data_IF_484601222252
#
_entry.id   IF_484601222252
#
_cell.length_a   1.000
_cell.length_b   1.000
_cell.length_c   1.000
_cell.angle_alpha   90.00
_cell.angle_beta   90.00
_cell.angle_gamma   90.00
#
_symmetry.space_group_name_H-M   'P 1'
#
loop_
_entity.id
_entity.type
_entity.pdbx_description
1 polymer ?
#
# COMPACT_ATOMS: atom_id res chain seq x y z
N UNK A 1 -86.14 37.07 41.00
CA UNK A 1 -85.91 38.55 40.03
C UNK A 1 -84.73 37.65 39.14
N UNK A 2 -85.38 38.62 38.24
CA UNK A 2 -84.69 38.82 36.61
C UNK A 2 -83.68 40.25 37.14
N UNK A 3 -82.84 40.19 37.10
CA UNK A 3 -82.01 41.75 37.12
C UNK A 3 -81.99 42.15 35.40
N UNK A 4 -82.75 43.21 35.45
CA UNK A 4 -82.90 43.86 34.33
C UNK A 4 -81.47 44.52 33.39
N UNK A 5 -80.35 44.44 34.76
CA UNK A 5 -78.91 45.53 33.95
C UNK A 5 -77.89 44.83 33.95
N UNK A 6 -78.00 43.57 33.90
CA UNK A 6 -77.02 42.77 32.87
C UNK A 6 -77.42 40.95 33.07
N UNK A 7 -77.52 41.52 31.34
CA UNK A 7 -78.21 40.12 30.76
C UNK A 7 -77.09 38.91 30.80
N UNK A 8 -77.28 38.62 31.50
CA UNK A 8 -76.45 37.24 31.72
C UNK A 8 -76.61 36.10 30.57
N UNK A 9 -77.13 35.75 29.77
CA UNK A 9 -77.42 34.92 29.02
C UNK A 9 -76.80 35.68 27.52
N UNK A 10 -77.07 36.70 27.13
CA UNK A 10 -76.75 37.51 26.12
C UNK A 10 -74.70 37.24 26.84
N UNK A 11 -74.32 37.79 27.56
CA UNK A 11 -72.82 37.56 28.03
C UNK A 11 -72.28 36.08 27.71
N UNK A 12 -73.03 35.26 28.17
CA UNK A 12 -72.30 33.58 28.01
C UNK A 12 -72.54 33.40 26.34
N UNK A 13 -73.60 33.90 25.69
CA UNK A 13 -73.69 33.62 23.91
C UNK A 13 -72.27 34.94 23.42
N UNK A 14 -72.52 35.99 23.83
CA UNK A 14 -70.99 36.83 23.89
C UNK A 14 -69.82 35.92 23.49
N UNK A 15 -69.40 35.28 25.10
CA UNK A 15 -68.08 34.37 25.57
C UNK A 15 -67.98 33.33 24.50
N UNK A 16 -69.12 32.28 24.42
CA UNK A 16 -69.16 31.31 23.95
C UNK A 16 -68.89 31.61 22.01
N UNK A 17 -69.60 32.88 21.79
CA UNK A 17 -69.32 33.39 20.11
C UNK A 17 -67.95 33.54 20.08
N UNK A 18 -67.37 34.08 20.49
CA UNK A 18 -65.93 34.25 21.45
C UNK A 18 -65.04 33.35 21.05
N UNK A 19 -65.29 32.10 22.03
CA UNK A 19 -64.50 30.85 21.70
C UNK A 19 -64.39 30.98 20.38
N UNK A 20 -65.63 30.81 19.76
CA UNK A 20 -66.25 30.12 17.94
C UNK A 20 -65.41 30.68 17.79
N UNK A 21 -65.21 31.83 17.35
CA UNK A 21 -63.96 32.72 16.66
C UNK A 21 -62.80 32.63 16.96
N UNK A 22 -61.86 32.12 17.95
CA UNK A 22 -60.94 32.11 18.05
C UNK A 22 -60.99 30.76 17.76
N UNK A 23 -61.56 29.66 17.72
CA UNK A 23 -61.34 28.34 17.20
C UNK A 23 -61.22 28.00 15.51
N UNK A 24 -62.59 29.12 15.01
CA UNK A 24 -62.63 29.10 13.56
C UNK A 24 -60.84 30.23 13.25
N UNK A 25 -60.69 30.79 13.42
CA UNK A 25 -59.50 32.32 13.23
C UNK A 25 -58.59 30.39 13.32
N UNK A 26 -57.73 29.63 14.49
CA UNK A 26 -57.19 29.03 14.35
C UNK A 26 -57.10 27.61 13.26
N UNK A 27 -58.55 27.23 13.30
CA UNK A 27 -58.82 26.41 12.12
C UNK A 27 -58.40 26.95 10.23
N UNK A 28 -58.89 28.23 10.32
CA UNK A 28 -58.69 29.37 9.13
C UNK A 28 -56.87 28.76 9.00
N UNK A 29 -55.84 29.37 10.04
CA UNK A 29 -54.55 29.28 10.14
C UNK A 29 -53.73 27.72 9.90
N UNK A 30 -54.65 26.91 10.08
CA UNK A 30 -54.03 25.53 9.83
C UNK A 30 -54.63 25.35 8.72
N UNK A 31 -55.37 25.28 7.91
CA UNK A 31 -55.65 25.58 6.51
C UNK A 31 -54.96 26.44 5.56
N UNK A 32 -54.67 27.24 5.96
CA UNK A 32 -53.86 28.14 4.92
C UNK A 32 -52.63 27.87 5.30
N UNK A 33 -51.54 27.28 5.96
CA UNK A 33 -50.28 27.00 6.52
C UNK A 33 -50.13 25.47 6.00
N UNK A 34 -51.25 24.93 6.13
CA UNK A 34 -51.34 23.25 5.35
C UNK A 34 -50.63 22.63 6.81
N UNK A 35 -50.42 23.12 7.90
CA UNK A 35 -49.63 22.39 8.97
C UNK A 35 -50.71 22.44 10.38
N UNK A 36 -50.34 21.28 10.95
CA UNK A 36 -51.03 20.92 12.35
C UNK A 36 -50.84 21.65 13.39
N UNK A 37 -48.82 22.29 13.43
CA UNK A 37 -48.69 22.75 14.50
C UNK A 37 -48.04 24.58 13.83
N UNK A 38 -48.69 25.34 14.23
CA UNK A 38 -48.59 26.64 13.39
C UNK A 38 -48.01 27.39 14.73
N UNK A 39 -48.22 27.29 16.33
CA UNK A 39 -47.75 27.81 17.07
C UNK A 39 -47.27 27.18 17.81
N UNK A 40 -45.69 28.27 18.73
CA UNK A 40 -45.68 27.43 19.91
C UNK A 40 -45.85 26.77 20.94
N UNK A 41 -47.43 27.87 21.10
CA UNK A 41 -48.04 27.80 22.07
C UNK A 41 -48.99 26.65 22.31
N UNK A 42 -49.38 25.57 20.80
CA UNK A 42 -50.36 24.95 20.17
C UNK A 42 -49.58 23.25 20.98
N UNK A 43 -48.39 23.03 20.66
CA UNK A 43 -47.19 21.75 20.94
C UNK A 43 -45.96 22.25 20.88
N UNK A 44 -45.05 22.72 21.92
CA UNK A 44 -43.81 23.01 22.03
C UNK A 44 -43.03 22.57 21.62
N UNK A 45 -43.25 20.86 21.70
CA UNK A 45 -42.11 19.64 21.66
C UNK A 45 -42.33 19.25 20.20
N UNK A 46 -43.52 19.46 20.16
CA UNK A 46 -43.60 18.70 18.53
C UNK A 46 -43.26 19.75 17.42
N UNK A 47 -43.35 21.12 17.53
CA UNK A 47 -42.81 22.27 16.70
C UNK A 47 -41.50 22.08 17.01
N UNK A 48 -40.66 22.18 18.09
CA UNK A 48 -39.12 21.29 17.77
C UNK A 48 -38.69 20.52 17.56
N UNK A 49 -39.25 19.43 17.59
CA UNK A 49 -39.28 18.15 16.62
C UNK A 49 -39.34 18.37 15.26
N UNK A 50 -40.57 19.00 14.85
CA UNK A 50 -40.47 19.31 13.78
C UNK A 50 -39.78 20.27 12.78
N UNK A 51 -39.24 20.91 13.73
CA UNK A 51 -38.61 22.53 12.88
C UNK A 51 -37.10 21.48 13.06
N UNK A 52 -36.32 20.66 14.02
CA UNK A 52 -35.00 19.80 13.96
C UNK A 52 -35.38 18.93 12.62
N UNK A 53 -36.62 18.67 12.25
CA UNK A 53 -36.44 17.54 11.23
C UNK A 53 -36.62 18.27 9.53
N UNK A 54 -37.01 19.83 9.87
CA UNK A 54 -36.86 20.44 8.49
C UNK A 54 -35.55 20.77 8.32
N UNK A 55 -34.73 21.31 9.20
CA UNK A 55 -33.59 21.66 9.35
C UNK A 55 -32.75 20.56 8.95
N UNK A 56 -32.74 19.05 9.37
CA UNK A 56 -32.23 17.93 8.73
C UNK A 56 -32.73 17.98 7.19
N UNK A 57 -33.57 17.65 7.33
CA UNK A 57 -33.84 17.96 6.30
C UNK A 57 -33.83 18.87 4.31
N UNK A 58 -33.29 20.15 4.83
CA UNK A 58 -32.61 21.22 4.29
C UNK A 58 -31.43 20.68 4.31
N UNK A 59 -30.39 20.39 5.24
CA UNK A 59 -29.19 19.77 5.16
C UNK A 59 -29.27 18.46 4.46
N UNK A 60 -29.69 17.22 4.63
CA UNK A 60 -29.80 16.47 3.81
C UNK A 60 -30.09 16.68 2.30
N UNK A 61 -30.86 17.78 2.17
CA UNK A 61 -31.51 18.85 0.63
C UNK A 61 -29.83 18.90 -0.44
N UNK A 62 -28.87 20.02 0.70
CA UNK A 62 -27.71 19.96 0.38
C UNK A 62 -26.65 19.29 0.17
N UNK A 63 -26.71 18.12 1.21
CA UNK A 63 -26.01 16.93 1.20
C UNK A 63 -25.87 16.19 -0.16
N UNK A 64 -27.50 15.96 -0.75
CA UNK A 64 -27.67 15.18 -2.04
C UNK A 64 -27.37 15.94 -2.94
N UNK A 65 -27.32 17.67 -3.18
CA UNK A 65 -26.88 18.55 -3.90
C UNK A 65 -25.30 18.32 -3.98
N UNK A 66 -24.52 18.37 -2.84
CA UNK A 66 -23.09 17.90 -3.16
C UNK A 66 -22.91 16.87 -3.29
N UNK A 67 -23.16 15.87 -3.28
CA UNK A 67 -22.98 14.11 -3.60
C UNK A 67 -23.03 14.09 -5.49
N UNK A 68 -24.11 14.64 -5.69
CA UNK A 68 -24.58 15.11 -7.35
C UNK A 68 -23.41 15.82 -8.15
N UNK A 69 -22.49 16.95 -7.42
CA UNK A 69 -21.59 17.78 -7.68
C UNK A 69 -20.60 16.92 -7.60
N UNK A 70 -20.43 15.80 -7.23
CA UNK A 70 -18.83 15.40 -6.89
C UNK A 70 -19.01 14.14 -7.76
N UNK A 71 -20.20 13.17 -7.99
CA UNK A 71 -20.35 12.76 -9.17
C UNK A 71 -20.04 13.54 -10.94
N UNK A 72 -20.41 14.67 -10.59
CA UNK A 72 -20.36 15.25 -12.17
C UNK A 72 -18.51 15.61 -12.40
N UNK A 73 -18.12 16.14 -10.97
CA UNK A 73 -16.52 15.94 -10.91
C UNK A 73 -16.16 14.82 -11.73
N UNK A 74 -16.40 13.79 -11.15
CA UNK A 74 -16.12 12.32 -11.27
C UNK A 74 -15.96 12.05 -12.30
N UNK A 75 -16.86 11.97 -13.28
CA UNK A 75 -17.47 11.69 -14.62
C UNK A 75 -16.87 12.44 -15.61
N UNK A 76 -16.50 13.87 -15.25
CA UNK A 76 -15.59 14.51 -15.84
C UNK A 76 -14.11 14.37 -16.14
N UNK A 77 -13.62 14.01 -14.83
CA UNK A 77 -12.09 12.97 -15.23
C UNK A 77 -12.37 11.95 -15.52
N UNK A 78 -13.40 11.17 -15.20
CA UNK A 78 -13.58 9.73 -16.12
C UNK A 78 -12.94 9.97 -17.66
N UNK A 79 -14.18 11.10 -18.07
CA UNK A 79 -14.24 10.73 -19.50
C UNK A 79 -12.74 11.69 -20.03
N UNK A 80 -12.28 12.42 -19.12
CA UNK A 80 -10.82 12.54 -19.61
C UNK A 80 -9.35 11.35 -19.35
N UNK A 81 -9.86 10.98 -18.58
CA UNK A 81 -8.47 9.26 -18.39
C UNK A 81 -9.17 8.65 -19.55
N UNK A 82 -10.23 8.42 -19.89
CA UNK A 82 -10.53 7.23 -21.11
C UNK A 82 -9.72 7.48 -22.22
N UNK A 83 -9.87 8.83 -22.42
CA UNK A 83 -9.24 10.01 -23.42
C UNK A 83 -7.61 9.50 -23.83
N UNK A 84 -7.55 9.78 -22.15
CA UNK A 84 -5.69 9.23 -21.95
C UNK A 84 -5.44 8.01 -22.22
N UNK A 85 -6.20 7.42 -22.00
CA UNK A 85 -6.19 5.34 -22.03
C UNK A 85 -6.33 4.97 -23.21
N UNK A 86 -7.14 5.67 -24.14
CA UNK A 86 -6.79 5.43 -25.80
C UNK A 86 -5.66 5.83 -26.09
N UNK A 87 -5.37 7.37 -25.97
CA UNK A 87 -3.98 7.27 -26.60
C UNK A 87 -2.87 6.78 -25.75
N UNK A 88 -2.92 6.47 -25.12
CA UNK A 88 -1.34 5.20 -24.46
C UNK A 88 -1.45 4.55 -25.04
N UNK A 89 -2.73 3.81 -25.35
CA UNK A 89 -3.21 2.27 -26.15
C UNK A 89 -2.64 2.03 -27.67
N UNK A 90 -2.62 3.42 -28.71
CA UNK A 90 -2.41 4.24 -29.57
C UNK A 90 -0.27 3.95 -29.43
N UNK A 91 0.01 4.72 -28.74
CA UNK A 91 1.36 4.78 -28.24
C UNK A 91 1.86 3.60 -27.93
N UNK A 92 1.47 2.83 -27.18
CA UNK A 92 1.86 1.07 -27.02
C UNK A 92 2.13 0.87 -28.50
N UNK A 93 0.90 0.70 -29.29
CA UNK A 93 1.14 0.40 -30.77
C UNK A 93 1.77 0.49 -31.32
N UNK A 94 1.92 1.94 -31.03
CA UNK A 94 3.17 2.84 -32.37
C UNK A 94 4.56 2.20 -31.68
N UNK A 95 4.63 2.32 -30.47
CA UNK A 95 6.48 1.76 -29.88
C UNK A 95 6.60 0.58 -30.41
N UNK A 96 5.37 -0.64 -30.13
CA UNK A 96 5.59 -1.86 -30.53
C UNK A 96 5.68 -2.26 -31.68
N UNK A 97 5.48 -1.24 -32.82
CA UNK A 97 5.55 -0.67 -34.42
C UNK A 97 7.19 -0.75 -34.87
N UNK A 98 7.52 0.19 -33.65
CA UNK A 98 8.86 1.12 -33.72
C UNK A 98 10.09 0.08 -33.43
N UNK A 99 9.74 -0.72 -32.56
CA UNK A 99 10.76 -1.26 -31.46
C UNK A 99 11.58 -2.72 -32.43
N UNK A 100 10.93 -2.94 -33.58
CA UNK A 100 10.91 -4.07 -34.98
C UNK A 100 12.46 -3.08 -35.16
N UNK A 101 13.83 -3.70 -35.51
CA UNK A 101 14.46 -3.17 -36.36
C UNK A 101 14.92 -3.81 -37.82
N UNK A 102 14.09 -4.36 -37.68
CA UNK A 102 14.36 -4.87 -39.43
C UNK A 102 12.80 -4.37 -39.95
N UNK A 103 13.01 -3.86 -41.36
CA UNK A 103 12.60 -3.14 -42.37
C UNK A 103 11.71 -1.66 -42.03
N UNK A 104 12.44 -0.82 -41.48
CA UNK A 104 12.49 0.37 -40.88
C UNK A 104 12.90 1.62 -41.31
N UNK A 105 13.14 2.22 -42.21
CA UNK A 105 13.37 3.27 -42.85
C UNK A 105 13.96 4.60 -41.92
N UNK A 106 14.99 5.19 -41.54
CA UNK A 106 15.51 6.42 -40.99
C UNK A 106 14.33 7.24 -40.69
N UNK A 107 13.62 7.26 -42.64
CA UNK A 107 12.24 8.62 -42.46
C UNK A 107 10.98 8.36 -41.28
N UNK A 108 11.09 7.00 -41.62
CA UNK A 108 9.71 6.15 -41.06
C UNK A 108 9.74 6.25 -40.21
N UNK A 109 10.75 6.23 -38.63
CA UNK A 109 11.72 6.31 -37.38
C UNK A 109 10.97 7.74 -37.20
N UNK A 110 11.32 8.60 -37.87
CA UNK A 110 11.73 10.01 -37.37
C UNK A 110 10.22 10.52 -37.65
N UNK A 111 9.35 9.97 -38.59
CA UNK A 111 7.57 10.12 -38.83
C UNK A 111 6.85 9.61 -37.58
N UNK A 112 7.20 8.27 -37.28
CA UNK A 112 6.36 7.91 -35.99
C UNK A 112 6.75 8.39 -34.68
N UNK A 113 8.30 9.12 -34.44
CA UNK A 113 8.49 9.59 -33.13
C UNK A 113 7.59 10.84 -33.04
N UNK A 114 7.51 11.76 -34.30
CA UNK A 114 6.62 12.76 -34.45
C UNK A 114 4.76 12.58 -33.77
N UNK A 115 4.52 11.42 -34.36
CA UNK A 115 3.31 10.90 -33.99
C UNK A 115 3.56 10.59 -32.64
N UNK A 116 4.63 9.72 -31.59
CA UNK A 116 4.84 9.60 -29.95
C UNK A 116 4.66 10.94 -29.54
N UNK A 117 5.69 11.94 -30.32
CA UNK A 117 5.55 13.49 -29.38
C UNK A 117 3.97 14.25 -29.58
N UNK A 118 3.27 14.27 -30.76
CA UNK A 118 2.23 14.53 -31.00
C UNK A 118 1.20 13.72 -29.63
N UNK A 119 1.19 12.68 -29.67
CA UNK A 119 -0.20 11.73 -28.66
C UNK A 119 1.05 12.48 -27.42
N UNK A 120 1.59 12.49 -27.00
CA UNK A 120 2.28 12.81 -25.64
C UNK A 120 1.78 14.29 -25.30
N UNK A 121 1.72 14.99 -26.30
CA UNK A 121 1.56 16.55 -26.41
C UNK A 121 -0.47 16.67 -26.03
N UNK A 122 -0.98 15.74 -26.52
CA UNK A 122 -2.44 15.64 -26.80
C UNK A 122 -2.92 15.35 -25.00
N UNK A 123 -1.76 13.98 -24.99
CA UNK A 123 -2.33 13.90 -23.26
C UNK A 123 -1.87 14.81 -22.38
N UNK A 124 -0.80 15.68 -22.71
CA UNK A 124 -1.01 16.86 -21.76
C UNK A 124 -1.79 18.12 -21.58
N UNK A 125 -2.06 18.08 -22.86
CA UNK A 125 -3.51 18.85 -23.49
C UNK A 125 -4.71 18.66 -22.75
N UNK A 126 -4.83 17.24 -22.78
CA UNK A 126 -6.11 17.08 -22.18
C UNK A 126 -6.26 17.38 -20.30
N UNK A 127 -4.80 16.48 -19.93
CA UNK A 127 -4.66 16.95 -18.51
C UNK A 127 -4.95 18.00 -17.87
N UNK A 128 -4.20 19.08 -18.78
CA UNK A 128 -4.27 20.64 -18.64
C UNK A 128 -5.71 21.02 -18.51
N UNK A 129 -6.45 20.64 -19.82
CA UNK A 129 -7.48 21.32 -20.40
C UNK A 129 -8.47 20.51 -18.89
N UNK A 130 -8.63 19.48 -19.23
CA UNK A 130 -10.28 18.87 -17.97
C UNK A 130 -10.23 19.85 -16.78
N UNK A 131 -11.31 20.21 -16.76
CA UNK A 131 -11.56 21.26 -15.34
C UNK A 131 -13.61 21.32 -15.15
N UNK A 132 -13.75 21.30 -13.61
CA UNK A 132 -14.48 21.53 -13.49
C UNK A 132 -15.18 23.18 -13.08
N UNK A 133 -15.82 24.42 -13.48
CA UNK A 133 -16.22 25.07 -12.64
C UNK A 133 -14.85 26.01 -12.48
N UNK A 134 -13.79 25.61 -13.32
CA UNK A 134 -12.37 26.32 -13.70
C UNK A 134 -11.44 25.78 -12.79
N UNK A 135 -12.02 24.45 -12.30
CA UNK A 135 -10.72 23.95 -11.02
C UNK A 135 -10.10 22.42 -11.87
N UNK A 136 -8.78 22.63 -12.26
CA UNK A 136 -8.18 21.80 -12.77
C UNK A 136 -8.19 20.44 -11.73
N UNK A 137 -8.88 19.14 -12.74
CA UNK A 137 -9.13 17.79 -12.27
C UNK A 137 -7.99 16.75 -12.38
N UNK A 138 -7.05 16.96 -13.31
CA UNK A 138 -5.93 16.22 -13.62
C UNK A 138 -4.79 16.07 -13.75
N UNK A 139 -4.03 17.76 -13.71
CA UNK A 139 -2.94 18.28 -13.29
C UNK A 139 -2.21 18.22 -12.26
N UNK A 140 -2.34 17.25 -11.48
CA UNK A 140 -1.71 17.14 -10.03
C UNK A 140 -1.81 17.93 -8.90
N UNK A 141 -3.06 18.57 -9.45
CA UNK A 141 -3.17 20.27 -8.06
C UNK A 141 -3.70 19.50 -6.73
N UNK A 142 -4.37 18.18 -7.12
CA UNK A 142 -4.80 17.30 -5.62
C UNK A 142 -4.15 16.57 -5.31
N UNK A 143 -2.63 16.41 -5.81
CA UNK A 143 -1.68 15.45 -5.48
C UNK A 143 -1.49 15.86 -3.65
N UNK A 144 -1.22 14.53 -3.16
CA UNK A 144 -0.46 14.87 -1.59
C UNK A 144 0.77 15.49 -1.37
N UNK A 145 1.04 16.69 -1.26
CA UNK A 145 2.48 17.34 -0.82
C UNK A 145 3.06 16.52 0.59
N UNK A 146 4.18 16.12 0.21
CA UNK A 146 5.00 15.17 1.22
C UNK A 146 5.98 16.49 1.94
N UNK A 147 6.41 16.94 3.10
CA UNK A 147 7.72 17.80 3.65
C UNK A 147 7.93 16.85 4.67
N UNK A 148 9.95 17.11 5.16
CA UNK A 148 10.16 16.37 6.27
C UNK A 148 10.44 14.83 5.80
N UNK A 149 10.50 14.28 5.27
CA UNK A 149 10.69 12.92 5.05
C UNK A 149 12.28 12.72 5.32
N UNK A 150 12.07 11.62 6.54
CA UNK A 150 12.92 10.94 7.32
C UNK A 150 13.73 10.23 6.12
N UNK A 151 15.25 10.36 6.55
CA UNK A 151 16.55 9.99 5.81
C UNK A 151 15.79 8.14 5.01
N UNK A 152 16.06 7.62 6.46
CA UNK A 152 15.11 6.20 6.51
C UNK A 152 14.56 5.72 5.80
N UNK A 153 13.32 6.90 4.94
CA UNK A 153 12.30 6.39 3.79
C UNK A 153 12.87 6.52 1.84
N UNK A 154 12.81 4.91 2.21
CA UNK A 154 13.39 5.06 0.39
C UNK A 154 12.24 5.02 -0.51
N UNK A 155 11.09 4.87 -0.12
CA UNK A 155 9.91 5.23 -1.06
C UNK A 155 8.88 5.64 -0.28
N UNK A 156 7.75 6.25 -0.55
CA UNK A 156 6.56 6.31 -0.19
C UNK A 156 5.37 6.67 -1.13
N UNK A 157 4.25 5.91 -0.95
CA UNK A 157 3.27 6.33 -1.73
C UNK A 157 1.95 6.84 -0.99
N UNK A 158 1.44 7.86 -0.55
CA UNK A 158 -0.16 8.24 -0.52
C UNK A 158 -1.12 7.72 -1.36
N UNK A 159 -2.34 7.22 -0.81
CA UNK A 159 -3.38 6.54 -1.95
C UNK A 159 -4.16 7.40 -1.34
N UNK A 160 -4.43 7.89 -0.41
CA UNK A 160 -5.60 8.94 0.75
C UNK A 160 -5.18 9.06 1.99
N UNK A 161 -5.33 10.34 2.16
CA UNK A 161 -5.11 11.16 3.22
C UNK A 161 -6.37 12.25 3.89
N UNK A 162 -7.23 11.79 4.52
CA UNK A 162 -7.97 12.65 5.57
C UNK A 162 -7.42 14.02 6.63
N UNK A 163 -7.44 15.06 6.01
CA UNK A 163 -6.78 16.01 6.68
C UNK A 163 -8.01 17.02 7.59
N UNK A 164 -7.51 16.32 9.32
CA UNK A 164 -8.37 17.17 10.25
C UNK A 164 -7.77 19.24 9.83
N UNK A 165 -6.38 19.81 9.39
CA UNK A 165 -6.26 20.46 9.37
C UNK A 165 -5.45 21.09 8.08
N UNK A 166 -4.12 21.76 8.47
CA UNK A 166 -3.73 22.22 7.02
C UNK A 166 -2.47 20.76 6.88
N UNK A 167 -1.74 20.24 7.91
CA UNK A 167 -1.35 19.15 7.13
C UNK A 167 -1.43 17.88 8.20
N UNK A 168 -1.03 16.32 7.75
CA UNK A 168 -1.07 15.18 8.33
C UNK A 168 0.18 14.59 8.78
N UNK A 169 0.81 14.87 9.84
CA UNK A 169 2.13 14.22 10.40
C UNK A 169 1.25 12.70 10.03
N UNK A 170 3.14 11.72 9.60
CA UNK A 170 2.94 10.18 9.56
C UNK A 170 3.64 9.83 10.33
N UNK A 171 3.75 9.55 11.14
CA UNK A 171 4.64 8.94 12.26
C UNK A 171 5.13 7.45 12.35
N UNK A 172 6.23 6.97 11.77
CA UNK A 172 6.50 5.37 11.14
C UNK A 172 7.44 5.08 12.48
N UNK A 173 6.79 4.14 12.72
CA UNK A 173 8.09 3.28 14.36
C UNK A 173 8.07 2.10 14.25
N UNK A 174 9.23 1.45 14.05
CA UNK A 174 9.34 0.23 13.54
C UNK A 174 9.96 -0.24 15.04
N UNK A 175 9.32 -1.27 15.65
CA UNK A 175 9.41 -2.30 16.20
C UNK A 175 10.07 -3.55 16.47
N UNK A 176 10.07 -3.95 15.30
CA UNK A 176 11.36 -5.22 14.39
C UNK A 176 11.64 -4.85 13.62
N UNK A 177 12.68 -5.32 13.24
CA UNK A 177 13.45 -4.93 12.09
C UNK A 177 13.95 -5.98 10.95
N UNK A 178 13.12 -5.61 9.98
CA UNK A 178 13.43 -6.62 8.51
C UNK A 178 14.51 -7.66 8.64
N UNK A 179 14.48 -8.85 8.38
CA UNK A 179 15.65 -9.74 8.43
C UNK A 179 15.56 -10.42 6.71
N UNK A 180 16.99 -10.67 6.41
CA UNK A 180 17.16 -11.30 5.60
C UNK A 180 17.24 -12.89 6.00
N UNK A 181 17.08 -13.36 5.16
CA UNK A 181 17.55 -15.09 5.46
C UNK A 181 18.67 -15.56 5.31
N UNK A 182 19.17 -16.25 6.71
CA UNK A 182 21.16 -16.02 6.02
C UNK A 182 21.43 -17.57 6.59
N UNK A 183 22.15 -18.27 6.06
CA UNK A 183 22.78 -19.50 6.22
C UNK A 183 24.39 -19.07 6.32
N UNK A 184 24.93 -20.00 7.10
CA UNK A 184 26.45 -19.95 6.91
C UNK A 184 26.97 -21.47 6.39
N UNK A 185 27.88 -21.62 5.70
CA UNK A 185 28.83 -22.59 5.53
C UNK A 185 29.93 -22.66 5.24
N UNK A 186 30.87 -23.61 6.44
CA UNK A 186 32.04 -23.37 6.96
C UNK A 186 32.32 -24.84 6.41
N UNK A 187 33.68 -24.46 5.40
CA UNK A 187 34.64 -25.57 5.03
C UNK A 187 35.66 -26.21 5.69
N UNK A 188 36.18 -25.31 7.07
CA UNK A 188 37.31 -24.84 7.66
C UNK A 188 38.53 -24.37 7.26
N UNK A 189 38.73 -24.81 6.01
CA UNK A 189 39.62 -24.48 5.02
C UNK A 189 39.27 -23.16 3.85
N UNK A 190 40.57 -23.02 3.42
CA UNK A 190 40.41 -22.25 1.79
C UNK A 190 40.41 -22.24 0.82
N UNK A 191 40.17 -24.01 0.98
CA UNK A 191 39.39 -24.78 -0.50
C UNK A 191 39.11 -26.03 0.37
N UNK A 192 38.15 -26.69 -0.85
CA UNK A 192 37.84 -27.89 -0.64
C UNK A 192 38.88 -29.22 -0.37
N UNK A 193 38.74 -30.00 0.68
CA UNK A 193 39.66 -31.31 0.44
C UNK A 193 38.71 -32.62 0.84
N UNK A 194 38.78 -32.90 -0.41
CA UNK A 194 38.08 -34.43 -0.72
C UNK A 194 38.80 -35.67 -0.25
N UNK A 195 37.76 -36.90 -0.14
CA UNK A 195 38.42 -37.79 -0.46
C UNK A 195 38.67 -38.01 -2.20
N UNK A 196 39.88 -38.93 -2.33
CA UNK A 196 40.19 -39.22 -3.94
C UNK A 196 39.52 -39.74 -4.71
N UNK A 197 39.13 -38.92 -5.87
CA UNK A 197 37.51 -39.41 -6.42
C UNK A 197 36.94 -38.89 -6.67
N UNK A 198 35.76 -38.08 -5.29
CA UNK A 198 34.84 -37.60 -5.07
C UNK A 198 34.47 -36.43 -4.91
N UNK A 199 33.34 -35.93 -5.54
CA UNK A 199 32.53 -34.76 -5.59
C UNK A 199 32.07 -33.96 -4.49
N UNK A 200 31.95 -33.12 -4.23
CA UNK A 200 31.11 -31.96 -3.07
C UNK A 200 30.27 -31.33 -3.63
N UNK A 201 28.62 -31.73 -3.43
CA UNK A 201 27.63 -31.47 -4.14
C UNK A 201 26.12 -30.68 -3.24
N UNK A 202 26.33 -29.69 -3.35
CA UNK A 202 25.30 -29.31 -2.65
C UNK A 202 23.97 -28.41 -3.45
N UNK A 203 22.80 -28.47 -3.50
CA UNK A 203 21.72 -27.76 -3.56
C UNK A 203 21.41 -26.44 -2.82
N UNK A 204 21.83 -25.46 -3.33
CA UNK A 204 21.18 -24.47 -3.13
C UNK A 204 20.02 -23.80 -3.47
N UNK A 205 18.82 -23.38 -2.23
CA UNK A 205 17.28 -23.17 -2.88
C UNK A 205 17.36 -21.83 -2.46
N UNK A 206 16.48 -21.01 -2.78
CA UNK A 206 16.08 -19.77 -2.02
C UNK A 206 14.55 -19.59 -2.73
N UNK A 207 14.08 -18.08 -2.04
CA UNK A 207 12.93 -18.06 -2.75
C UNK A 207 12.33 -17.65 -4.23
N UNK A 208 13.36 -18.06 -5.54
CA UNK A 208 13.06 -18.13 -6.91
C UNK A 208 13.15 -19.48 -6.99
N UNK A 209 13.67 -20.39 -6.71
CA UNK A 209 14.04 -21.73 -7.26
C UNK A 209 15.68 -22.22 -6.42
N UNK A 210 16.07 -23.21 -7.14
CA UNK A 210 16.81 -24.35 -6.42
C UNK A 210 18.31 -24.49 -7.12
N UNK A 211 18.97 -24.60 -7.44
CA UNK A 211 20.25 -25.16 -7.98
C UNK A 211 21.35 -25.76 -6.99
N UNK A 212 21.30 -26.93 -8.24
CA UNK A 212 22.71 -28.40 -7.68
C UNK A 212 24.20 -27.51 -8.45
N UNK A 213 25.02 -27.65 -7.32
CA UNK A 213 26.13 -27.76 -7.33
C UNK A 213 27.27 -28.47 -6.94
N UNK A 214 28.25 -29.09 -8.01
CA UNK A 214 29.41 -29.71 -7.91
C UNK A 214 30.41 -28.80 -7.73
N UNK A 215 31.78 -29.84 -7.17
CA UNK A 215 32.55 -29.02 -6.70
C UNK A 215 33.72 -30.29 -6.43
N UNK A 216 35.19 -30.01 -6.85
CA UNK A 216 35.97 -31.06 -6.98
C UNK A 216 36.81 -30.70 -5.27
N UNK A 217 37.66 -31.47 -5.60
CA UNK A 217 39.21 -31.04 -4.17
C UNK A 217 39.66 -30.52 -4.77
N UNK A 218 40.30 -29.42 -4.48
CA UNK A 218 41.02 -28.37 -4.48
C UNK A 218 40.09 -26.92 -4.99
N UNK A 219 39.06 -26.99 -5.21
CA UNK A 219 38.13 -25.90 -5.24
C UNK A 219 38.16 -24.78 -4.40
N UNK A 220 38.75 -23.40 -4.28
CA UNK A 220 38.79 -22.66 -3.71
C UNK A 220 37.48 -22.00 -2.73
N UNK A 221 37.06 -21.39 -1.98
CA UNK A 221 35.74 -20.96 -1.57
C UNK A 221 35.60 -19.58 -2.00
N UNK A 222 36.29 -18.39 -2.81
CA UNK A 222 35.65 -17.95 -3.39
C UNK A 222 35.30 -18.35 -4.76
N UNK A 223 35.86 -19.43 -5.32
CA UNK A 223 35.56 -19.82 -6.87
C UNK A 223 33.85 -20.52 -6.35
N UNK A 224 33.82 -21.36 -5.30
CA UNK A 224 32.18 -21.58 -4.92
C UNK A 224 31.35 -20.18 -5.02
N UNK A 225 31.61 -19.39 -4.00
CA UNK A 225 31.22 -18.09 -3.86
C UNK A 225 30.62 -17.17 -5.26
N UNK A 226 31.64 -17.15 -6.21
CA UNK A 226 31.49 -17.04 -7.49
C UNK A 226 30.38 -18.03 -8.20
N UNK A 227 30.57 -19.26 -8.17
CA UNK A 227 29.93 -19.91 -8.44
C UNK A 227 27.71 -19.68 -8.58
N UNK A 228 27.93 -19.79 -6.69
CA UNK A 228 26.52 -19.37 -6.20
C UNK A 228 26.16 -18.27 -6.81
N UNK A 229 26.66 -17.02 -6.98
CA UNK A 229 26.13 -15.94 -7.35
C UNK A 229 25.67 -15.85 -9.04
N UNK A 230 26.66 -16.48 -9.55
CA UNK A 230 26.10 -16.82 -10.89
C UNK A 230 24.97 -17.16 -11.41
N UNK A 231 24.28 -17.72 -10.62
CA UNK A 231 22.93 -18.30 -10.45
C UNK A 231 22.21 -17.29 -9.46
N UNK A 232 22.25 -16.55 -8.86
CA UNK A 232 21.97 -15.43 -7.65
C UNK A 232 20.37 -15.12 -8.44
N UNK A 233 20.14 -14.91 -9.67
CA UNK A 233 18.79 -14.84 -10.34
C UNK A 233 18.03 -16.08 -10.75
N UNK A 234 18.40 -16.85 -10.39
CA UNK A 234 17.46 -18.21 -10.31
C UNK A 234 17.32 -18.72 -8.94
N UNK A 235 17.97 -18.53 -7.92
CA UNK A 235 17.94 -19.04 -6.81
C UNK A 235 17.37 -17.68 -5.57
N UNK A 236 17.63 -16.58 -6.25
CA UNK A 236 17.50 -15.72 -5.15
C UNK A 236 17.72 -15.89 -3.87
N UNK A 237 19.70 -16.60 -3.94
CA UNK A 237 20.52 -16.09 -2.88
C UNK A 237 21.60 -15.54 -3.44
N UNK A 238 22.17 -14.72 -2.37
CA UNK A 238 23.99 -14.36 -2.68
C UNK A 238 24.56 -14.98 -1.60
N UNK A 239 25.71 -15.08 -2.18
CA UNK A 239 26.78 -15.94 -1.21
C UNK A 239 28.12 -14.59 -1.06
N UNK A 240 28.61 -14.34 0.07
CA UNK A 240 29.71 -13.75 0.34
C UNK A 240 30.70 -14.41 0.75
N UNK A 241 31.87 -14.21 1.62
CA UNK A 241 33.09 -14.72 2.11
C UNK A 241 32.63 -13.57 3.41
N UNK A 242 32.46 -14.58 4.16
CA UNK A 242 32.51 -13.71 5.89
C UNK A 242 33.70 -14.18 7.08
N UNK A 243 34.56 -14.77 6.25
CA UNK A 243 35.97 -14.07 7.12
C UNK A 243 37.04 -14.08 6.54
N UNK A 244 38.26 -13.17 7.28
CA UNK A 244 39.24 -12.92 6.34
C UNK A 244 40.14 -13.85 5.90
N UNK A 245 40.09 -15.14 6.19
CA UNK A 245 40.84 -16.18 5.97
C UNK A 245 40.09 -16.82 4.88
N UNK A 246 38.82 -16.24 4.00
CA UNK A 246 38.19 -17.03 3.43
C UNK A 246 37.56 -18.48 3.30
N UNK A 247 37.22 -18.84 4.83
CA UNK A 247 36.90 -20.28 5.35
C UNK A 247 35.84 -20.66 5.28
N UNK A 248 34.78 -19.28 4.83
CA UNK A 248 33.41 -19.11 5.51
C UNK A 248 32.55 -18.78 4.30
N UNK A 249 31.71 -19.09 4.16
CA UNK A 249 30.36 -18.70 2.88
C UNK A 249 28.89 -18.44 3.96
N UNK A 250 28.90 -17.04 3.34
CA UNK A 250 27.20 -16.24 4.04
C UNK A 250 26.47 -16.85 2.75
N UNK A 251 25.30 -17.37 2.72
CA UNK A 251 24.55 -17.56 1.95
C UNK A 251 23.46 -16.12 2.34
N UNK A 252 23.27 -15.50 1.65
CA UNK A 252 22.17 -14.27 2.09
C UNK A 252 20.71 -14.19 1.02
N UNK A 253 19.92 -14.23 1.73
CA UNK A 253 18.43 -14.14 0.89
C UNK A 253 18.98 -12.60 -0.04
N UNK A 254 18.22 -12.56 -1.19
CA UNK A 254 18.61 -11.11 -2.32
C UNK A 254 17.27 -9.83 -1.66
N UNK A 255 16.25 -10.66 -1.32
CA UNK A 255 15.28 -9.49 -0.49
C UNK A 255 14.81 -9.88 0.89
N UNK A 256 14.41 -9.12 1.63
CA UNK A 256 14.36 -9.38 3.05
C UNK A 256 12.62 -10.11 3.25
N UNK A 257 12.05 -10.13 4.19
CA UNK A 257 10.84 -10.75 4.56
C UNK A 257 10.66 -11.95 4.67
N UNK A 258 9.57 -12.40 5.29
CA UNK A 258 8.90 -13.84 5.91
C UNK A 258 9.44 -15.03 4.58
N UNK A 259 8.81 -14.46 3.22
CA UNK A 259 8.89 -15.37 2.53
C UNK A 259 10.10 -15.91 1.57
N UNK A 260 11.20 -14.68 2.03
CA UNK A 260 12.41 -15.26 1.80
C UNK A 260 13.06 -16.23 2.62
N UNK A 261 13.91 -17.03 2.08
CA UNK A 261 14.30 -18.04 2.54
C UNK A 261 15.92 -18.46 2.04
N UNK A 262 16.74 -18.94 2.73
CA UNK A 262 18.11 -19.36 2.01
C UNK A 262 17.99 -21.02 2.55
N UNK A 263 18.34 -22.17 1.53
CA UNK A 263 18.07 -23.56 2.05
C UNK A 263 19.61 -24.10 1.66
N UNK A 264 20.14 -24.97 2.04
CA UNK A 264 21.12 -25.79 1.81
C UNK A 264 21.62 -27.35 1.98
N UNK A 265 21.30 -27.88 0.93
CA UNK A 265 21.04 -29.45 0.95
C UNK A 265 22.27 -30.33 0.45
N UNK A 266 22.63 -30.94 1.46
CA UNK A 266 23.77 -31.83 1.48
C UNK A 266 23.75 -32.96 0.09
N UNK A 267 24.13 -33.12 -1.18
CA UNK A 267 23.62 -34.03 -2.15
C UNK A 267 25.02 -34.68 -1.71
N UNK A 268 26.01 -34.53 -1.74
CA UNK A 268 27.30 -35.54 -1.60
C UNK A 268 28.13 -34.59 -0.72
N UNK A 269 28.57 -35.03 0.35
CA UNK A 269 29.63 -34.48 0.94
C UNK A 269 31.03 -34.54 0.54
N UNK A 270 31.48 -35.56 -0.47
CA UNK A 270 32.83 -35.74 -0.97
C UNK A 270 33.81 -36.28 0.13
N UNK A 271 33.52 -37.09 1.29
CA UNK A 271 34.19 -37.04 2.52
C UNK A 271 34.98 -36.45 2.89
N UNK A 272 34.85 -35.03 2.86
CA UNK A 272 35.74 -33.49 3.28
C UNK A 272 35.55 -33.88 4.88
N UNK A 273 37.48 -33.82 5.03
CA UNK A 273 38.33 -33.94 6.08
C UNK A 273 38.23 -32.61 6.90
N UNK A 274 37.62 -33.06 8.00
CA UNK A 274 38.23 -31.41 8.84
C UNK A 274 37.04 -30.79 9.85
N UNK A 275 35.36 -31.10 9.56
CA UNK A 275 34.34 -31.01 10.66
C UNK A 275 33.63 -29.87 9.69
N UNK A 276 34.01 -29.51 8.89
CA UNK A 276 33.28 -28.23 8.10
C UNK A 276 31.67 -28.90 8.29
N UNK A 277 30.85 -27.23 8.38
CA UNK A 277 29.19 -27.62 8.21
C UNK A 277 28.59 -26.66 7.66
N UNK A 278 26.99 -26.96 7.83
CA UNK A 278 25.97 -25.54 7.70
C UNK A 278 25.86 -25.33 8.86
N UNK A 279 25.38 -23.56 9.23
CA UNK A 279 24.51 -23.34 10.39
C UNK A 279 23.70 -21.77 10.51
N UNK A 280 23.09 -21.96 10.59
CA UNK A 280 21.87 -20.74 11.33
C UNK A 280 22.60 -19.34 11.63
N UNK A 281 21.98 -18.40 11.47
CA UNK A 281 22.78 -17.34 11.82
C UNK A 281 22.13 -16.81 13.24
N UNK A 282 22.74 -17.25 14.58
CA UNK A 282 22.45 -17.04 15.64
C UNK A 282 23.22 -15.50 16.18
N UNK A 283 23.87 -14.72 15.63
CA UNK A 283 24.28 -13.79 15.95
C UNK A 283 25.51 -13.38 14.73
N UNK A 284 25.54 -12.19 14.69
CA UNK A 284 26.48 -11.53 13.54
C UNK A 284 28.04 -12.29 13.50
N UNK A 285 28.14 -12.96 14.33
CA UNK A 285 29.83 -13.63 14.20
C UNK A 285 29.45 -14.84 13.99
N UNK A 286 30.04 -15.31 12.84
CA UNK A 286 30.70 -16.81 12.97
C UNK A 286 31.53 -17.54 13.65
N UNK A 287 30.85 -17.98 14.63
CA UNK A 287 31.41 -18.83 15.31
C UNK A 287 30.76 -20.32 15.38
N UNK A 288 31.08 -21.33 14.23
CA UNK A 288 30.78 -22.77 14.38
C UNK A 288 32.48 -23.01 14.80
N UNK A 289 32.81 -23.56 15.79
CA UNK A 289 33.86 -24.45 16.05
C UNK A 289 32.94 -25.72 15.95
N UNK A 290 33.85 -27.06 15.39
CA UNK A 290 33.29 -28.27 15.37
C UNK A 290 32.02 -28.84 16.33
N UNK A 291 30.50 -28.82 15.89
CA UNK A 291 29.91 -29.07 17.19
C UNK A 291 28.75 -27.70 17.17
N UNK A 292 28.65 -26.82 16.61
CA UNK A 292 27.69 -25.24 16.83
C UNK A 292 26.74 -25.43 15.47
N UNK A 293 27.11 -26.56 14.66
CA UNK A 293 25.99 -26.50 13.10
C UNK A 293 25.99 -28.16 12.39
N UNK A 294 25.31 -28.03 11.66
CA UNK A 294 25.60 -29.44 11.08
C UNK A 294 26.26 -29.94 10.04
N UNK A 295 27.09 -31.00 10.64
CA UNK A 295 28.10 -31.38 9.92
C UNK A 295 28.01 -32.22 8.35
N UNK A 296 28.56 -31.29 7.40
CA UNK A 296 27.93 -31.74 5.89
C UNK A 296 27.41 -32.92 5.40
N UNK A 297 28.42 -34.46 6.16
CA UNK A 297 27.53 -35.79 6.23
C UNK A 297 26.32 -35.73 6.46
N UNK A 298 25.56 -35.07 7.53
CA UNK A 298 24.40 -35.24 8.30
C UNK A 298 23.53 -34.04 7.75
N UNK A 299 23.96 -33.09 6.80
CA UNK A 299 22.84 -32.49 6.32
C UNK A 299 22.13 -32.61 4.86
N UNK A 300 21.69 -33.66 4.88
CA UNK A 300 20.88 -34.71 3.66
C UNK A 300 19.08 -34.14 3.61
N UNK A 301 19.08 -33.65 5.09
CA UNK A 301 17.38 -33.33 4.90
C UNK A 301 17.52 -31.87 4.37
N UNK A 302 18.96 -31.35 4.41
CA UNK A 302 18.89 -29.73 4.07
C UNK A 302 18.50 -28.84 5.24
N UNK A 303 19.39 -27.48 5.57
CA UNK A 303 19.33 -26.90 6.52
C UNK A 303 18.37 -26.10 5.83
N UNK A 304 17.96 -24.98 6.27
CA UNK A 304 17.24 -23.66 5.75
C UNK A 304 16.86 -22.72 6.51
N UNK A 305 16.90 -21.64 6.80
CA UNK A 305 16.91 -20.61 8.14
C UNK A 305 16.16 -19.50 6.63
N UNK A 306 14.79 -18.60 7.47
CA UNK A 306 13.73 -17.75 6.80
C UNK A 306 13.99 -16.67 7.38
N UNK A 307 13.44 -15.28 6.29
CA UNK A 307 13.60 -14.11 7.24
C UNK A 307 12.47 -13.91 7.97
N UNK A 308 12.39 -12.45 7.86
CA UNK A 308 11.26 -12.14 8.67
C UNK A 308 11.33 -10.19 7.99
N UNK A 309 9.60 -10.37 8.19
CA UNK A 309 9.23 -8.82 7.64
C UNK A 309 9.75 -7.68 9.26
N UNK A 310 9.69 -6.85 8.87
CA UNK A 310 9.80 -5.63 10.19
C UNK A 310 8.24 -5.70 10.87
N UNK A 311 8.04 -5.70 11.39
CA UNK A 311 6.75 -4.76 12.38
C UNK A 311 7.15 -3.69 12.48
N UNK A 312 5.82 -2.98 12.50
CA UNK A 312 6.06 -1.41 12.31
C UNK A 312 4.06 -0.87 12.59
N UNK A 313 4.16 0.15 13.39
CA UNK A 313 3.22 1.07 13.66
C UNK A 313 2.92 2.69 12.68
N UNK A 314 1.80 2.54 11.83
CA UNK A 314 1.94 4.00 11.33
C UNK A 314 0.79 4.75 12.10
N UNK A 315 1.25 5.90 12.51
CA UNK A 315 0.28 6.60 13.82
C UNK A 315 -0.36 6.06 14.77
N UNK A 316 0.30 4.85 15.28
CA UNK A 316 -0.29 3.72 16.52
C UNK A 316 -1.05 2.87 15.79
N UNK A 317 -1.44 2.75 14.41
CA UNK A 317 -1.76 1.46 14.20
C UNK A 317 -1.21 0.83 13.60
N UNK A 318 -1.15 -0.90 13.28
CA UNK A 318 -0.58 -1.80 13.48
C UNK A 318 -0.08 -2.09 11.87
N UNK A 319 0.71 -1.36 10.71
CA UNK A 319 0.62 -1.64 9.75
C UNK A 319 0.95 -3.07 8.85
N UNK A 320 0.36 -3.39 8.03
CA UNK A 320 0.67 -4.96 7.20
C UNK A 320 2.22 -4.38 6.35
N UNK A 321 2.96 -5.67 6.76
CA UNK A 321 4.46 -5.76 6.27
C UNK A 321 5.02 -6.46 5.75
N UNK A 322 5.66 -6.00 4.84
CA UNK A 322 6.19 -7.05 4.32
C UNK A 322 7.73 -7.07 3.65
N UNK A 323 8.56 -7.68 4.01
CA UNK A 323 10.40 -7.09 4.33
C UNK A 323 10.35 -5.77 4.87
N UNK A 324 10.62 -4.60 4.06
CA UNK A 324 11.14 -3.33 4.10
C UNK A 324 10.02 -2.66 3.81
N UNK A 325 8.80 -2.96 3.71
CA UNK A 325 7.35 -2.22 2.71
C UNK A 325 6.29 -2.03 4.29
N UNK A 326 5.78 -0.90 4.29
CA UNK A 326 5.05 -1.25 5.99
C UNK A 326 3.77 -0.25 5.09
N UNK A 327 2.54 -0.87 5.19
CA UNK A 327 1.23 0.13 4.56
C UNK A 327 0.13 -0.29 5.95
N UNK A 328 -0.62 0.61 5.82
CA UNK A 328 -2.03 1.19 6.58
C UNK A 328 -2.68 1.87 5.80
N UNK A 329 -3.99 0.86 5.90
CA UNK A 329 -4.90 1.58 4.96
C UNK A 329 -6.15 1.70 5.65
N UNK A 330 -6.80 3.04 6.13
CA UNK A 330 -7.89 3.39 7.06
C UNK A 330 -8.85 4.27 6.48
N UNK A 331 -10.14 4.62 7.23
CA UNK A 331 -10.81 5.28 6.51
C UNK A 331 -10.37 7.43 6.66
N UNK A 332 -8.96 7.24 7.21
CA UNK A 332 -7.99 8.43 7.26
C UNK A 332 -6.84 8.80 6.43
N UNK A 333 -6.13 7.46 6.72
CA UNK A 333 -5.14 7.27 5.94
C UNK A 333 -4.56 6.06 5.12
N UNK A 334 -4.80 6.41 3.83
CA UNK A 334 -3.71 5.13 3.35
C UNK A 334 -2.22 5.12 2.64
N UNK A 335 -1.64 4.69 3.57
CA UNK A 335 -0.55 5.04 3.03
C UNK A 335 0.61 3.60 2.73
N UNK A 336 1.75 3.91 2.05
CA UNK A 336 2.54 2.64 1.97
C UNK A 336 4.36 3.55 1.79
N UNK A 337 4.52 2.82 2.51
CA UNK A 337 6.14 3.46 2.99
C UNK A 337 7.23 1.84 3.28
N UNK A 338 7.81 2.36 2.16
CA UNK A 338 9.13 1.81 2.21
C UNK A 338 10.69 2.41 2.73
N UNK A 339 10.89 1.44 4.27
CA UNK A 339 12.01 1.99 5.01
C UNK A 339 13.74 1.09 3.98
N UNK A 340 14.81 2.00 4.04
CA UNK A 340 15.66 1.17 4.15
C UNK A 340 16.08 0.32 4.68
N UNK A 341 17.86 -0.60 4.76
CA UNK A 341 18.28 -1.49 5.32
C UNK A 341 19.21 -1.09 6.76
N UNK A 342 18.88 0.62 7.49
CA UNK A 342 19.77 0.78 8.39
C UNK A 342 18.72 0.95 9.62
#
# INVERSE_FOLDING_TARGET
>A
MSRINTNVQALIAQRVLGQNQFSLGQALERLSTGLRISRGKDDPAGLIASERLRSELRSMNTAVSNSERADQVVNIAEGGLQEVSTLLTELQGLLTATASKAGLSTTERQANQLQVDSILQTIDRISGSTNFQGLKLLNGTFEFKTSSVHAGVTDFRINGAKFAGSNLRVDVQVTQSAQNAVLYMSMMASQIDLTTGSTFRIEVGGALGSRELSFASGTKITEIVAAINTYKEVTGVSATTSSATNTRIRLTSTAWGKDQFVSVRVVNAGGIAGGGGIANATATNMSTSAGSGTVFGSASNGIRDIGQNMAATINGIAATTDGRRARVSTDFLDVDVTLDAT
#
